data_IF_479923376709
#
_entry.id   IF_479923376709
#
_cell.length_a   1.000
_cell.length_b   1.000
_cell.length_c   1.000
_cell.angle_alpha   90.00
_cell.angle_beta   90.00
_cell.angle_gamma   90.00
#
_symmetry.space_group_name_H-M   'P 1'
#
loop_
_entity.id
_entity.type
_entity.pdbx_description
1 polymer ?
#
# COMPACT_ATOMS: atom_id res chain seq x y z
N UNK A 1 58.36 -41.38 -36.46
CA UNK A 1 58.96 -41.34 -35.50
C UNK A 1 58.73 -39.77 -35.12
N UNK A 2 58.26 -39.36 -34.24
CA UNK A 2 58.20 -38.12 -33.60
C UNK A 2 56.90 -37.87 -33.05
N UNK A 3 57.37 -38.52 -31.43
CA UNK A 3 55.55 -38.03 -30.43
C UNK A 3 56.12 -36.81 -29.72
N UNK A 4 54.91 -35.89 -29.62
CA UNK A 4 54.35 -35.01 -28.73
C UNK A 4 53.46 -34.06 -28.92
N UNK A 5 52.74 -33.75 -28.21
CA UNK A 5 52.09 -33.66 -27.10
C UNK A 5 51.22 -34.25 -26.01
N UNK A 6 51.14 -34.62 -25.20
CA UNK A 6 50.30 -35.17 -23.79
C UNK A 6 48.67 -34.13 -23.85
N UNK A 7 47.66 -34.81 -24.04
CA UNK A 7 46.19 -33.96 -23.26
C UNK A 7 46.22 -33.62 -22.14
N UNK A 8 45.69 -32.44 -21.62
CA UNK A 8 45.31 -32.21 -20.22
C UNK A 8 44.71 -33.17 -19.65
N UNK A 9 44.87 -33.36 -18.25
CA UNK A 9 43.56 -34.20 -17.88
C UNK A 9 42.36 -33.43 -16.98
N UNK A 10 40.85 -33.61 -17.44
CA UNK A 10 40.14 -33.18 -17.29
C UNK A 10 40.09 -32.77 -15.33
N UNK A 11 39.78 -31.14 -15.22
CA UNK A 11 39.93 -30.64 -14.12
C UNK A 11 38.70 -31.17 -13.32
N UNK A 12 38.51 -31.60 -12.31
CA UNK A 12 37.36 -31.58 -11.47
C UNK A 12 37.16 -30.41 -11.03
N UNK A 13 35.99 -29.73 -11.66
CA UNK A 13 35.32 -28.74 -10.95
C UNK A 13 34.76 -28.72 -9.59
N UNK A 14 35.48 -27.90 -8.81
CA UNK A 14 34.96 -27.74 -7.51
C UNK A 14 33.60 -27.26 -7.05
N UNK A 15 32.97 -28.10 -6.46
CA UNK A 15 31.14 -27.65 -6.32
C UNK A 15 31.42 -26.31 -5.12
N UNK A 16 31.68 -25.34 -5.56
CA UNK A 16 31.63 -24.18 -4.80
C UNK A 16 31.06 -23.20 -4.78
N UNK A 17 30.84 -22.61 -6.37
CA UNK A 17 30.25 -21.95 -7.04
C UNK A 17 28.78 -21.54 -7.46
N UNK A 18 27.95 -22.39 -6.76
CA UNK A 18 26.52 -22.17 -6.85
C UNK A 18 25.97 -21.82 -5.03
N UNK A 19 26.22 -20.35 -5.12
CA UNK A 19 25.32 -19.83 -3.95
C UNK A 19 25.58 -17.68 -4.26
N UNK A 20 25.19 -17.92 -5.04
CA UNK A 20 24.35 -16.23 -5.32
C UNK A 20 23.72 -16.34 -6.90
N UNK A 21 22.47 -17.14 -6.13
CA UNK A 21 21.01 -16.37 -6.85
C UNK A 21 20.28 -15.41 -6.87
N UNK A 22 20.37 -14.64 -7.85
CA UNK A 22 20.01 -13.30 -7.63
C UNK A 22 18.72 -13.63 -7.37
N UNK A 23 17.37 -12.81 -6.83
CA UNK A 23 16.30 -13.03 -6.32
C UNK A 23 15.49 -13.10 -7.99
N UNK A 24 14.45 -14.46 -7.65
CA UNK A 24 13.57 -14.88 -9.02
C UNK A 24 13.26 -13.85 -9.78
N UNK A 25 13.94 -13.80 -11.01
CA UNK A 25 13.79 -13.19 -12.27
C UNK A 25 12.14 -13.08 -12.71
N UNK A 26 11.39 -12.20 -12.42
CA UNK A 26 9.87 -12.60 -12.71
C UNK A 26 9.53 -12.83 -13.90
N UNK A 27 10.01 -13.84 -14.99
CA UNK A 27 9.85 -14.00 -16.38
C UNK A 27 8.03 -14.31 -16.54
N UNK A 28 7.91 -13.49 -17.24
CA UNK A 28 6.27 -12.97 -17.99
C UNK A 28 6.47 -11.36 -17.63
N UNK A 29 5.68 -10.73 -18.57
CA UNK A 29 5.45 -9.66 -18.95
C UNK A 29 4.84 -9.03 -17.65
N UNK A 30 5.41 -8.24 -16.92
CA UNK A 30 4.69 -7.08 -16.20
C UNK A 30 3.64 -6.09 -17.02
N UNK A 31 2.43 -6.30 -16.15
CA UNK A 31 1.64 -5.64 -16.87
C UNK A 31 2.05 -4.08 -16.98
N UNK A 32 1.96 -3.08 -18.38
CA UNK A 32 2.18 -1.83 -18.28
C UNK A 32 0.91 -1.09 -18.86
N UNK A 33 0.39 0.32 -18.82
CA UNK A 33 -0.55 1.00 -18.99
C UNK A 33 -0.38 0.88 -21.00
N UNK A 34 -1.77 0.33 -21.64
CA UNK A 34 -1.44 0.59 -22.72
C UNK A 34 -1.18 2.22 -23.40
N UNK A 35 -0.38 2.36 -24.59
CA UNK A 35 -0.41 3.92 -24.96
C UNK A 35 -1.59 4.39 -25.44
N UNK A 36 -1.74 6.04 -25.42
CA UNK A 36 -2.69 5.95 -25.82
C UNK A 36 -2.41 7.06 -26.94
N UNK A 37 -2.62 7.05 -28.24
CA UNK A 37 -2.66 7.75 -29.45
C UNK A 37 -3.67 8.82 -29.93
N UNK A 38 -4.99 8.71 -29.31
CA UNK A 38 -6.20 8.93 -30.17
C UNK A 38 -7.09 9.64 -29.37
N UNK A 39 -7.92 10.69 -29.18
CA UNK A 39 -9.10 10.82 -27.83
C UNK A 39 -9.87 9.78 -27.79
N UNK A 40 -9.89 8.42 -28.83
CA UNK A 40 -11.13 7.49 -28.61
C UNK A 40 -10.27 6.52 -27.81
N UNK A 41 -8.81 5.97 -27.69
CA UNK A 41 -8.18 5.64 -26.99
C UNK A 41 -8.45 5.96 -25.41
N UNK A 42 -8.59 6.56 -24.97
CA UNK A 42 -8.84 7.52 -23.40
C UNK A 42 -10.10 6.74 -23.09
N UNK A 43 -11.07 6.23 -24.03
CA UNK A 43 -12.66 6.42 -23.90
C UNK A 43 -13.31 7.26 -23.24
N UNK A 44 -13.22 8.67 -23.12
CA UNK A 44 -13.76 9.89 -22.63
C UNK A 44 -13.95 10.49 -24.11
N UNK A 45 -15.47 11.12 -23.63
CA UNK A 45 -15.74 12.11 -24.93
C UNK A 45 -15.09 13.11 -24.79
N UNK A 46 -14.94 14.02 -26.65
CA UNK A 46 -14.22 15.32 -26.20
C UNK A 46 -14.87 16.35 -25.71
N UNK A 47 -16.48 16.37 -25.15
CA UNK A 47 -16.44 17.12 -24.09
C UNK A 47 -16.18 16.87 -22.98
N UNK A 48 -16.06 16.20 -22.67
CA UNK A 48 -15.55 15.85 -20.93
C UNK A 48 -14.22 15.99 -20.83
N UNK A 49 -13.11 15.69 -21.87
CA UNK A 49 -12.01 16.43 -21.95
C UNK A 49 -11.62 17.72 -22.21
N UNK A 50 -12.64 17.93 -22.97
CA UNK A 50 -12.73 19.90 -23.17
C UNK A 50 -13.37 20.76 -21.78
N UNK A 51 -14.00 20.20 -21.09
CA UNK A 51 -14.70 20.54 -19.94
C UNK A 51 -13.11 20.80 -18.74
N UNK A 52 -12.31 18.97 -18.81
CA UNK A 52 -11.71 19.16 -18.00
C UNK A 52 -10.14 20.29 -17.82
N UNK A 53 -9.93 20.28 -19.58
CA UNK A 53 -9.03 21.33 -19.77
C UNK A 53 -9.39 22.97 -19.23
N UNK A 54 -10.82 23.18 -19.92
CA UNK A 54 -10.91 24.68 -19.44
C UNK A 54 -11.29 24.84 -17.86
N UNK A 55 -11.29 23.65 -17.16
CA UNK A 55 -11.32 23.43 -15.52
C UNK A 55 -9.79 24.15 -14.75
N UNK A 56 -8.81 23.31 -15.60
CA UNK A 56 -7.60 23.41 -15.12
C UNK A 56 -7.21 24.69 -15.44
N UNK A 57 -7.31 25.07 -16.74
CA UNK A 57 -7.62 26.74 -17.19
C UNK A 57 -8.10 27.46 -16.45
N UNK A 58 -8.99 27.49 -15.88
CA UNK A 58 -9.64 28.29 -15.36
C UNK A 58 -8.98 28.28 -13.75
N UNK A 59 -8.41 27.73 -13.35
CA UNK A 59 -7.53 27.96 -12.49
C UNK A 59 -6.35 28.07 -12.10
N UNK A 60 -5.60 27.71 -13.59
CA UNK A 60 -4.26 28.21 -13.15
C UNK A 60 -3.81 29.12 -14.58
N UNK A 61 -4.93 29.97 -14.71
CA UNK A 61 -4.63 30.90 -15.54
C UNK A 61 -4.04 30.79 -17.53
N UNK A 62 -2.96 31.38 -17.50
CA UNK A 62 -2.19 31.18 -18.73
C UNK A 62 -1.25 30.02 -18.82
N UNK A 63 -1.59 29.38 -19.84
CA UNK A 63 -0.93 27.75 -19.62
C UNK A 63 -0.28 27.42 -21.06
N UNK A 64 0.74 26.62 -20.93
CA UNK A 64 1.14 26.07 -22.25
C UNK A 64 0.80 24.72 -22.43
N UNK A 65 0.20 24.14 -23.51
CA UNK A 65 -0.39 22.72 -23.75
C UNK A 65 0.63 21.36 -23.09
N UNK A 66 1.92 21.90 -23.02
CA UNK A 66 2.87 20.62 -22.37
C UNK A 66 2.29 20.92 -20.71
N UNK A 67 2.42 21.80 -20.51
CA UNK A 67 1.93 22.29 -18.53
C UNK A 67 -0.07 21.64 -18.34
N UNK A 68 -0.99 22.08 -19.07
CA UNK A 68 -1.93 21.21 -19.70
C UNK A 68 -1.90 20.24 -19.67
N UNK A 69 -1.50 19.67 -20.76
CA UNK A 69 -1.29 18.03 -20.64
C UNK A 69 -0.08 17.45 -19.54
N UNK A 70 0.77 17.68 -18.43
CA UNK A 70 0.78 16.79 -17.55
C UNK A 70 0.01 17.18 -16.49
N UNK A 71 -1.12 17.97 -16.28
CA UNK A 71 -1.78 17.82 -15.03
C UNK A 71 -2.84 17.40 -15.47
N UNK A 72 -3.39 17.17 -16.48
CA UNK A 72 -4.50 16.18 -17.39
C UNK A 72 -4.27 15.07 -17.63
N UNK A 73 -3.03 14.60 -17.84
CA UNK A 73 -2.20 13.26 -18.08
C UNK A 73 -2.88 12.54 -19.22
N UNK A 74 -2.84 13.59 -20.64
CA UNK A 74 -3.20 12.90 -21.66
C UNK A 74 -1.81 13.76 -23.00
N UNK A 75 -1.43 13.02 -23.24
CA UNK A 75 -0.45 13.10 -24.82
C UNK A 75 -1.00 14.41 -25.06
N UNK A 76 -0.46 15.61 -25.88
CA UNK A 76 -0.52 16.64 -26.57
C UNK A 76 -0.73 16.46 -27.84
N UNK A 77 -0.01 15.38 -28.37
CA UNK A 77 -0.45 15.13 -29.77
C UNK A 77 -0.93 14.13 -30.04
N UNK A 78 -2.24 14.03 -31.26
CA UNK A 78 -3.61 13.19 -31.49
C UNK A 78 -4.32 13.04 -29.87
N UNK A 79 -4.26 13.61 -29.04
CA UNK A 79 -5.35 13.61 -27.93
C UNK A 79 -5.94 15.17 -27.68
N UNK A 80 -4.80 16.09 -27.33
CA UNK A 80 -5.06 17.28 -26.71
C UNK A 80 -5.02 18.33 -27.65
N UNK A 81 -4.34 18.01 -28.91
CA UNK A 81 -4.38 19.40 -29.89
C UNK A 81 -6.09 19.23 -30.78
N UNK A 82 -6.50 17.78 -30.78
CA UNK A 82 -8.49 18.25 -31.54
C UNK A 82 -8.98 18.65 -30.31
N UNK A 83 -8.91 18.63 -28.92
CA UNK A 83 -9.56 19.20 -28.00
C UNK A 83 -9.52 20.53 -28.47
N UNK A 84 -7.92 21.12 -28.11
CA UNK A 84 -7.64 22.27 -28.38
C UNK A 84 -8.19 23.35 -29.41
N UNK A 85 -8.31 22.53 -30.52
CA UNK A 85 -8.55 23.43 -31.70
C UNK A 85 -10.25 23.17 -31.81
N UNK A 86 -11.12 22.01 -31.61
CA UNK A 86 -12.64 22.33 -30.87
C UNK A 86 -12.79 23.63 -29.45
N UNK A 87 -12.13 23.84 -28.83
CA UNK A 87 -12.03 24.72 -27.72
C UNK A 87 -11.77 26.29 -28.49
N UNK A 88 -10.45 26.31 -29.48
CA UNK A 88 -10.41 27.48 -29.92
C UNK A 88 -11.86 28.23 -30.84
N UNK A 89 -12.02 27.08 -31.65
CA UNK A 89 -12.72 26.71 -32.64
C UNK A 89 -14.43 27.53 -32.13
N UNK A 90 -14.77 26.85 -31.08
CA UNK A 90 -16.00 27.32 -30.31
C UNK A 90 -15.68 28.72 -29.56
N UNK A 91 -13.95 29.44 -29.36
CA UNK A 91 -14.22 30.52 -28.72
C UNK A 91 -13.68 30.67 -27.38
N UNK A 92 -13.44 29.35 -26.83
CA UNK A 92 -13.52 29.34 -25.63
C UNK A 92 -12.13 29.63 -25.15
N UNK A 93 -11.34 29.29 -26.05
CA UNK A 93 -9.89 29.85 -26.12
C UNK A 93 -8.92 30.11 -27.30
N UNK A 94 -7.99 30.70 -26.07
CA UNK A 94 -7.24 31.54 -27.47
C UNK A 94 -5.80 31.96 -27.22
N UNK A 95 -5.16 31.77 -28.25
CA UNK A 95 -3.40 31.59 -28.22
C UNK A 95 -2.57 33.45 -27.44
N UNK A 96 -2.31 33.40 -26.63
CA UNK A 96 -1.82 35.04 -26.69
C UNK A 96 -0.37 35.08 -27.11
N UNK A 97 0.79 33.96 -27.12
CA UNK A 97 1.87 33.94 -27.98
C UNK A 97 2.50 32.02 -28.34
N UNK A 98 3.38 31.94 -29.24
CA UNK A 98 3.94 30.84 -29.37
C UNK A 98 5.57 30.60 -28.83
N UNK A 99 5.59 30.22 -27.61
CA UNK A 99 6.98 29.82 -26.86
C UNK A 99 8.09 28.71 -27.94
N UNK A 100 7.70 28.82 -29.53
CA UNK A 100 7.93 27.11 -30.21
C UNK A 100 7.19 27.05 -31.75
N UNK A 101 7.85 26.32 -32.39
CA UNK A 101 7.41 25.91 -33.24
C UNK A 101 5.95 25.04 -33.03
N UNK A 102 6.25 24.62 -32.31
CA UNK A 102 5.16 23.37 -32.31
C UNK A 102 3.51 23.63 -30.96
N UNK A 103 2.57 23.50 -31.51
CA UNK A 103 0.96 23.79 -30.77
C UNK A 103 1.55 23.12 -29.51
N UNK A 104 1.76 22.41 -28.97
CA UNK A 104 2.25 21.91 -27.45
C UNK A 104 2.87 23.16 -26.59
N UNK A 105 3.96 24.04 -27.12
CA UNK A 105 4.23 25.25 -26.83
C UNK A 105 3.52 26.20 -26.75
N UNK A 106 2.54 26.33 -27.44
CA UNK A 106 1.94 27.98 -27.38
C UNK A 106 1.25 27.97 -25.79
N UNK A 107 0.13 29.56 -25.53
CA UNK A 107 0.47 29.59 -24.07
C UNK A 107 -0.73 29.90 -25.11
N UNK A 108 -2.07 29.34 -24.05
CA UNK A 108 -3.41 29.17 -24.34
C UNK A 108 -3.56 30.02 -22.78
N UNK A 109 -5.01 30.62 -23.23
CA UNK A 109 -5.58 31.59 -22.16
C UNK A 109 -7.21 31.09 -22.77
N UNK A 110 -7.74 31.39 -21.77
CA UNK A 110 -8.96 31.24 -21.15
C UNK A 110 -9.88 32.44 -21.52
N UNK A 111 -11.13 32.22 -22.60
CA UNK A 111 -11.69 33.89 -22.72
C UNK A 111 -13.34 33.63 -21.91
N UNK A 112 -13.79 34.83 -22.01
CA UNK A 112 -14.56 34.79 -21.24
C UNK A 112 -16.01 33.79 -21.41
N UNK A 113 -16.18 33.54 -22.72
CA UNK A 113 -17.09 32.58 -23.51
C UNK A 113 -16.43 31.02 -21.79
N UNK A 114 -14.93 30.88 -22.25
CA UNK A 114 -14.34 29.50 -21.57
C UNK A 114 -14.86 29.66 -20.11
N UNK A 115 -14.63 30.73 -19.81
CA UNK A 115 -14.85 31.18 -18.50
C UNK A 115 -16.09 30.18 -17.88
N UNK A 116 -17.06 30.98 -18.54
CA UNK A 116 -18.10 30.92 -18.50
C UNK A 116 -19.01 28.86 -18.68
N UNK A 117 -18.36 28.67 -19.76
CA UNK A 117 -18.61 27.44 -19.39
C UNK A 117 -17.45 25.96 -18.12
N UNK A 118 -16.19 26.96 -17.85
CA UNK A 118 -16.01 26.30 -17.26
C UNK A 118 -16.78 26.49 -15.65
N UNK A 119 -16.95 27.31 -15.12
CA UNK A 119 -17.64 26.96 -14.03
C UNK A 119 -18.96 26.23 -14.48
N UNK A 120 -20.33 26.54 -15.41
CA UNK A 120 -20.70 25.15 -15.48
C UNK A 120 -20.10 23.39 -15.23
N UNK A 121 -19.39 23.49 -15.96
CA UNK A 121 -18.89 21.98 -15.47
C UNK A 121 -17.97 21.97 -13.92
N UNK A 122 -17.71 23.13 -13.37
CA UNK A 122 -17.60 23.33 -12.12
C UNK A 122 -18.18 22.73 -11.35
N UNK A 123 -19.55 23.52 -11.67
CA UNK A 123 -20.87 22.74 -10.39
C UNK A 123 -21.42 21.63 -10.84
N UNK A 124 -20.68 20.67 -12.17
CA UNK A 124 -21.01 19.65 -11.83
C UNK A 124 -19.92 18.95 -11.00
N UNK A 125 -18.87 19.15 -11.05
CA UNK A 125 -17.97 18.76 -10.62
C UNK A 125 -16.61 19.44 -10.67
N UNK A 126 -15.52 20.38 -9.11
CA UNK A 126 -14.43 20.68 -9.01
C UNK A 126 -13.38 20.08 -9.47
N UNK A 127 -13.48 18.78 -9.96
CA UNK A 127 -12.62 18.12 -10.43
C UNK A 127 -11.55 18.47 -11.64
N UNK A 128 -10.07 18.78 -11.41
CA UNK A 128 -9.26 19.42 -12.36
C UNK A 128 -8.24 18.81 -12.12
N UNK A 129 -7.55 17.48 -12.46
CA UNK A 129 -6.31 16.98 -11.84
C UNK A 129 -6.30 16.18 -13.26
N UNK A 130 -5.97 14.52 -13.64
CA UNK A 130 -5.76 13.56 -14.19
C UNK A 130 -7.10 13.28 -14.98
N UNK A 131 -6.86 13.04 -15.72
CA UNK A 131 -8.15 12.92 -16.90
C UNK A 131 -8.54 10.88 -16.17
N UNK A 132 -9.92 11.16 -15.98
CA UNK A 132 -9.65 9.42 -15.19
C UNK A 132 -9.97 8.67 -16.20
N UNK A 133 -9.39 7.29 -15.87
CA UNK A 133 -10.06 6.46 -17.04
C UNK A 133 -10.88 5.57 -16.89
N UNK A 134 -12.03 4.67 -17.91
CA UNK A 134 -13.16 4.41 -17.03
C UNK A 134 -13.10 3.01 -16.18
N UNK A 135 -14.20 3.00 -15.87
CA UNK A 135 -14.24 1.78 -15.11
C UNK A 135 -13.79 0.53 -15.78
N UNK A 136 -14.45 0.02 -17.08
CA UNK A 136 -14.06 -1.17 -17.83
C UNK A 136 -12.34 -1.15 -17.86
N UNK A 137 -11.79 0.10 -18.09
CA UNK A 137 -10.29 -0.04 -18.15
C UNK A 137 -9.48 -0.78 -16.87
N UNK A 138 -10.12 0.43 -15.87
CA UNK A 138 -9.58 -0.38 -14.84
C UNK A 138 -9.65 -1.65 -14.68
N UNK A 139 -11.32 -2.45 -14.61
CA UNK A 139 -11.51 -3.77 -14.33
C UNK A 139 -10.43 -4.56 -14.93
N UNK A 140 -10.33 -4.58 -16.05
CA UNK A 140 -9.17 -5.31 -16.94
C UNK A 140 -7.73 -5.06 -16.77
N UNK A 141 -7.19 -3.53 -16.14
CA UNK A 141 -5.81 -3.77 -15.61
C UNK A 141 -5.91 -4.17 -14.37
N UNK A 142 -6.96 -4.15 -12.89
CA UNK A 142 -6.45 -4.73 -12.14
C UNK A 142 -6.89 -6.36 -12.14
N UNK A 143 -7.69 -7.32 -13.00
CA UNK A 143 -7.46 -8.26 -13.36
C UNK A 143 -6.39 -9.02 -13.62
N UNK A 144 -5.23 -8.22 -14.78
CA UNK A 144 -4.56 -8.75 -15.53
C UNK A 144 -3.46 -8.53 -14.28
N UNK A 145 -3.15 -7.63 -13.53
CA UNK A 145 -2.21 -6.93 -13.04
C UNK A 145 -2.22 -8.33 -11.58
N UNK A 146 -3.09 -8.75 -10.79
CA UNK A 146 -3.57 -10.00 -10.11
C UNK A 146 -3.12 -11.12 -10.46
N UNK A 147 -3.52 -11.75 -11.73
CA UNK A 147 -3.68 -12.98 -12.32
C UNK A 147 -2.39 -14.05 -11.53
N UNK A 148 -1.42 -13.08 -11.32
CA UNK A 148 -0.41 -14.18 -10.93
C UNK A 148 -0.03 -13.74 -9.26
N UNK A 149 -0.39 -15.24 -8.70
CA UNK A 149 -0.09 -15.13 -7.16
C UNK A 149 1.18 -14.80 -6.79
N UNK A 150 2.09 -14.22 -6.07
CA UNK A 150 3.53 -14.93 -5.61
C UNK A 150 3.47 -15.71 -4.89
N UNK A 151 4.10 -16.76 -4.79
CA UNK A 151 4.34 -18.04 -3.92
C UNK A 151 5.17 -18.11 -3.14
N UNK A 152 4.72 -18.02 -1.70
CA UNK A 152 5.88 -17.60 -1.16
C UNK A 152 6.73 -18.70 -0.57
N UNK A 153 7.78 -19.25 -0.06
CA UNK A 153 8.34 -20.15 0.31
C UNK A 153 9.20 -19.98 1.33
N UNK A 154 8.87 -20.66 3.09
CA UNK A 154 9.49 -20.85 4.11
C UNK A 154 11.03 -20.15 4.15
N UNK A 155 11.64 -20.14 3.00
CA UNK A 155 13.40 -19.29 3.07
C UNK A 155 13.12 -17.96 2.98
N UNK A 156 12.25 -17.54 1.53
CA UNK A 156 11.63 -16.31 1.47
C UNK A 156 11.14 -15.29 2.91
N UNK A 157 9.84 -15.89 3.84
CA UNK A 157 9.62 -15.38 4.59
C UNK A 157 10.74 -15.37 5.78
N UNK A 158 11.30 -16.35 6.35
CA UNK A 158 12.45 -16.00 7.07
C UNK A 158 13.55 -14.87 6.83
N UNK A 159 13.22 -15.01 5.64
CA UNK A 159 14.42 -13.84 5.27
C UNK A 159 14.10 -12.24 5.14
N UNK A 160 12.63 -12.22 5.18
CA UNK A 160 12.39 -11.17 5.33
C UNK A 160 11.79 -10.46 6.67
N UNK A 161 11.44 -11.36 7.15
CA UNK A 161 11.32 -11.54 9.00
C UNK A 161 12.34 -11.69 9.68
N UNK A 162 13.92 -11.52 9.02
CA UNK A 162 15.09 -11.39 10.24
C UNK A 162 15.21 -10.74 11.84
N UNK A 163 14.03 -9.70 11.03
CA UNK A 163 14.70 -8.62 12.40
C UNK A 163 13.78 -8.48 13.51
N UNK A 164 12.33 -9.64 12.84
CA UNK A 164 11.05 -9.71 13.82
C UNK A 164 11.91 -11.58 14.16
N UNK A 165 11.45 -11.73 15.81
CA UNK A 165 11.60 -13.14 16.50
C UNK A 165 10.55 -13.31 16.27
N UNK A 166 10.28 -14.32 15.05
CA UNK A 166 8.80 -15.06 14.98
C UNK A 166 9.35 -16.89 15.23
N UNK A 167 8.15 -17.81 15.80
CA UNK A 167 7.97 -18.75 16.07
C UNK A 167 8.29 -19.51 15.06
N UNK A 168 9.03 -20.83 14.69
CA UNK A 168 9.24 -21.33 13.60
C UNK A 168 7.28 -21.65 13.11
N UNK A 169 6.54 -22.28 13.79
CA UNK A 169 5.49 -22.59 13.97
C UNK A 169 4.44 -21.53 13.30
N UNK A 170 4.81 -20.17 14.24
CA UNK A 170 4.13 -19.00 13.78
C UNK A 170 4.49 -19.23 12.11
N UNK A 171 5.76 -18.98 11.33
CA UNK A 171 5.84 -18.88 9.79
C UNK A 171 4.52 -20.10 9.31
N UNK A 172 4.95 -21.41 9.86
CA UNK A 172 3.81 -22.41 9.22
C UNK A 172 2.49 -22.03 8.96
N UNK A 173 1.94 -21.31 9.67
CA UNK A 173 0.84 -20.82 9.76
C UNK A 173 0.63 -19.54 8.68
N UNK A 174 1.63 -18.57 8.73
CA UNK A 174 1.69 -17.12 8.27
C UNK A 174 1.97 -17.58 6.60
N UNK A 175 2.77 -18.54 6.13
CA UNK A 175 2.94 -18.95 5.03
C UNK A 175 1.99 -19.16 3.86
N UNK A 176 1.38 -20.35 4.63
CA UNK A 176 -0.14 -21.07 3.48
C UNK A 176 -1.13 -19.82 3.78
N UNK A 177 -1.39 -18.80 4.99
CA UNK A 177 -2.44 -17.87 4.68
C UNK A 177 -1.73 -17.02 3.74
N UNK A 178 -0.91 -16.27 3.67
CA UNK A 178 -0.15 -15.33 2.67
C UNK A 178 -0.27 -15.91 1.18
N UNK A 179 0.00 -17.28 0.60
CA UNK A 179 -0.44 -18.09 -0.49
C UNK A 179 -1.51 -17.90 -0.95
N UNK A 180 -2.42 -18.26 0.64
CA UNK A 180 -3.82 -18.13 -0.08
C UNK A 180 -4.33 -16.43 -1.23
N UNK A 181 -3.69 -15.90 -0.92
CA UNK A 181 -4.18 -14.71 -0.86
C UNK A 181 -5.84 -13.89 -0.72
N UNK A 182 -6.50 -14.52 0.66
CA UNK A 182 -7.54 -14.56 1.92
C UNK A 182 -7.03 -13.24 2.72
N UNK A 183 -8.03 -13.86 3.25
CA UNK A 183 -8.54 -13.06 4.66
C UNK A 183 -8.01 -13.60 5.71
N UNK A 184 -7.54 -13.04 6.87
CA UNK A 184 -6.05 -13.61 7.77
C UNK A 184 -6.70 -12.58 8.93
N UNK A 185 -7.05 -13.53 10.20
CA UNK A 185 -7.32 -13.20 11.31
C UNK A 185 -6.22 -13.39 12.25
N UNK A 186 -5.69 -12.30 12.80
CA UNK A 186 -3.98 -12.39 13.87
C UNK A 186 -5.34 -11.87 15.33
N UNK A 187 -4.33 -12.58 16.34
CA UNK A 187 -5.37 -12.89 17.82
C UNK A 187 -4.85 -12.93 18.50
N UNK A 188 -4.78 -12.56 20.04
CA UNK A 188 -3.99 -12.78 21.00
C UNK A 188 -3.41 -11.68 21.33
N UNK A 189 -2.79 -11.50 22.83
CA UNK A 189 -2.41 -10.39 23.85
C UNK A 189 -2.07 -9.40 22.81
N UNK A 190 -2.37 -8.30 23.73
CA UNK A 190 -1.71 -6.65 23.17
C UNK A 190 0.10 -7.08 23.58
N UNK A 191 0.77 -6.03 22.73
CA UNK A 191 2.24 -5.81 23.19
C UNK A 191 3.03 -7.58 22.28
N UNK A 192 2.47 -8.07 21.44
CA UNK A 192 2.93 -9.57 21.09
C UNK A 192 3.29 -9.17 19.47
N UNK A 193 2.97 -7.96 19.27
CA UNK A 193 3.65 -7.37 17.77
C UNK A 193 2.67 -7.85 16.37
N UNK A 194 1.52 -8.24 16.84
CA UNK A 194 1.06 -8.23 15.22
C UNK A 194 0.44 -7.77 14.46
N UNK A 195 0.06 -6.67 14.56
CA UNK A 195 0.55 -5.39 13.81
C UNK A 195 1.86 -5.36 12.85
N UNK A 196 2.66 -5.84 13.53
CA UNK A 196 4.06 -5.58 13.10
C UNK A 196 4.46 -6.47 12.33
N UNK A 197 3.84 -7.68 12.37
CA UNK A 197 4.22 -8.79 11.63
C UNK A 197 3.03 -8.92 10.30
N UNK A 198 1.41 -7.98 10.66
CA UNK A 198 1.20 -8.02 9.37
C UNK A 198 1.34 -6.80 8.08
N UNK A 199 1.85 -5.92 8.90
CA UNK A 199 2.86 -5.15 7.70
C UNK A 199 3.31 -5.40 7.39
N UNK A 200 4.30 -6.55 8.23
CA UNK A 200 6.08 -6.88 7.15
C UNK A 200 5.79 -8.14 6.32
N UNK A 201 4.59 -8.91 6.59
CA UNK A 201 4.38 -9.62 6.11
C UNK A 201 3.66 -9.30 5.02
N UNK A 202 2.77 -8.53 4.76
CA UNK A 202 2.08 -7.81 3.97
C UNK A 202 3.18 -6.78 2.52
N UNK A 203 4.23 -5.90 3.16
CA UNK A 203 5.15 -5.14 2.30
C UNK A 203 5.60 -6.39 1.41
N UNK A 204 6.08 -7.98 2.24
CA UNK A 204 7.20 -8.69 1.46
C UNK A 204 6.22 -9.41 0.55
N UNK A 205 4.85 -9.75 1.00
CA UNK A 205 4.22 -10.82 0.40
C UNK A 205 3.69 -10.39 -1.06
N UNK A 206 3.07 -8.96 -1.08
CA UNK A 206 2.49 -8.36 -2.04
C UNK A 206 3.55 -8.17 -2.90
N UNK A 207 4.77 -8.01 -2.77
CA UNK A 207 6.09 -7.97 -3.14
C UNK A 207 5.79 -7.16 -5.03
N UNK A 208 6.71 -6.23 -5.65
CA UNK A 208 6.53 -4.98 -6.22
C UNK A 208 5.57 -4.33 -6.21
N UNK A 209 5.51 -3.58 -7.64
CA UNK A 209 5.24 -2.11 -7.86
C UNK A 209 4.01 -2.69 -9.03
N UNK A 210 2.29 -2.11 -8.47
CA UNK A 210 1.66 -2.09 -9.42
C UNK A 210 0.82 -0.70 -9.93
N UNK A 211 0.15 -0.73 -11.38
CA UNK A 211 -0.39 0.63 -11.54
C UNK A 211 -1.95 0.73 -11.45
N UNK A 212 -2.30 1.88 -10.62
CA UNK A 212 -3.02 2.03 -10.35
C UNK A 212 -3.33 3.58 -11.27
N UNK A 213 -4.69 3.74 -11.55
CA UNK A 213 -4.91 5.25 -12.42
C UNK A 213 -5.41 5.94 -11.17
N UNK A 214 -5.58 7.75 -11.55
CA UNK A 214 -5.29 9.04 -10.45
C UNK A 214 -6.82 9.05 -10.53
N UNK A 215 -7.86 8.10 -10.86
CA UNK A 215 -9.04 8.20 -10.66
C UNK A 215 -9.88 7.70 -12.07
N UNK A 216 -11.14 7.19 -11.42
CA UNK A 216 -11.67 6.17 -12.54
C UNK A 216 -13.60 6.88 -12.60
N UNK A 217 -13.86 7.17 -14.13
CA UNK A 217 -15.23 7.67 -14.33
C UNK A 217 -16.12 7.07 -14.53
N UNK A 218 -16.97 6.56 -13.81
CA UNK A 218 -18.62 5.73 -13.68
C UNK A 218 -19.40 6.55 -14.65
N UNK A 219 -19.31 6.52 -15.55
CA UNK A 219 -20.87 7.22 -15.83
C UNK A 219 -20.77 8.76 -15.72
N UNK A 220 -19.58 9.67 -15.87
CA UNK A 220 -19.23 11.13 -15.61
C UNK A 220 -19.74 11.63 -13.99
N UNK A 221 -19.07 10.59 -13.12
CA UNK A 221 -18.88 10.87 -11.86
C UNK A 221 -17.42 10.01 -11.68
N UNK A 222 -16.80 11.15 -11.35
CA UNK A 222 -15.31 10.85 -11.04
C UNK A 222 -14.92 10.02 -9.72
N UNK A 223 -14.64 9.21 -9.65
CA UNK A 223 -14.00 8.21 -8.03
C UNK A 223 -12.22 9.00 -8.16
N UNK A 224 -12.01 8.94 -7.29
CA UNK A 224 -10.25 9.68 -6.87
C UNK A 224 -10.01 8.04 -6.30
N UNK A 225 -8.86 6.98 -6.97
CA UNK A 225 -8.16 6.12 -6.55
C UNK A 225 -6.84 6.60 -5.83
N UNK A 226 -5.98 7.10 -6.12
CA UNK A 226 -4.60 7.44 -6.02
C UNK A 226 -5.15 8.69 -5.54
N UNK A 227 -3.93 8.41 -3.83
CA UNK A 227 -3.76 9.67 -2.98
C UNK A 227 -2.21 9.54 -2.23
N UNK A 228 -1.52 10.43 -1.93
CA UNK A 228 -0.11 10.31 -1.74
C UNK A 228 0.25 9.87 -0.19
N UNK A 229 -1.70 9.74 0.66
CA UNK A 229 -1.04 9.55 2.10
C UNK A 229 -1.12 7.88 1.70
N UNK A 230 -2.51 7.26 1.26
CA UNK A 230 -2.42 5.49 1.39
C UNK A 230 -1.16 5.22 0.31
N UNK A 231 -0.59 5.69 -0.32
CA UNK A 231 -0.08 5.31 -1.80
C UNK A 231 1.73 5.44 -2.27
N UNK A 232 2.18 5.10 -2.06
CA UNK A 232 3.96 4.98 -1.83
C UNK A 232 3.98 4.74 -3.52
N UNK A 233 5.38 5.71 -4.18
CA UNK A 233 5.75 5.77 -5.62
C UNK A 233 6.50 4.74 -5.39
N UNK A 234 6.54 3.74 -6.68
CA UNK A 234 7.49 3.05 -7.63
C UNK A 234 8.67 3.04 -7.55
N UNK A 235 9.64 2.48 -7.51
CA UNK A 235 11.35 2.85 -7.29
C UNK A 235 11.82 3.26 -8.82
N UNK A 236 10.97 3.28 -9.94
CA UNK A 236 11.47 4.26 -11.33
C UNK A 236 10.54 5.46 -11.27
N UNK A 237 9.48 5.56 -10.43
CA UNK A 237 9.02 6.59 -10.47
C UNK A 237 9.48 8.08 -9.78
N UNK A 238 10.16 7.40 -8.28
CA UNK A 238 10.93 8.00 -7.34
C UNK A 238 12.11 9.08 -8.41
N UNK A 239 12.77 8.50 -9.46
CA UNK A 239 13.72 9.20 -10.30
C UNK A 239 13.28 9.78 -11.46
N UNK A 240 11.87 10.15 -11.51
CA UNK A 240 11.86 10.81 -12.49
C UNK A 240 11.61 10.04 -14.01
N UNK A 241 12.70 9.00 -14.00
CA UNK A 241 12.75 8.67 -15.48
C UNK A 241 12.31 7.92 -16.22
N UNK A 242 11.09 7.59 -15.59
CA UNK A 242 9.93 6.44 -15.93
C UNK A 242 8.78 7.04 -17.13
N UNK A 243 9.28 8.01 -17.73
CA UNK A 243 8.47 8.17 -18.92
C UNK A 243 8.56 7.29 -20.43
N UNK A 244 9.76 7.03 -20.31
CA UNK A 244 10.34 6.25 -21.79
C UNK A 244 10.75 4.38 -21.62
N UNK A 245 9.36 4.01 -21.78
CA UNK A 245 9.97 2.37 -21.93
C UNK A 245 10.94 3.02 -23.26
N UNK A 246 11.93 1.70 -22.65
CA UNK A 246 13.29 1.45 -23.58
C UNK A 246 12.89 1.65 -25.09
N UNK A 247 11.54 1.73 -25.75
CA UNK A 247 11.21 1.57 -26.93
C UNK A 247 10.96 2.21 -27.42
N UNK A 248 10.88 3.81 -26.90
CA UNK A 248 10.36 4.72 -27.01
C UNK A 248 8.78 5.37 -27.18
N UNK A 249 7.65 3.99 -26.49
CA UNK A 249 6.26 4.13 -26.90
C UNK A 249 6.14 4.92 -25.22
N UNK A 250 5.40 5.66 -25.53
CA UNK A 250 5.08 6.96 -23.88
C UNK A 250 4.16 5.57 -23.01
N UNK A 251 3.95 5.28 -22.43
CA UNK A 251 2.57 4.76 -21.21
C UNK A 251 1.97 5.36 -21.07
N UNK A 252 0.52 5.28 -21.34
CA UNK A 252 -0.74 6.10 -20.63
C UNK A 252 -0.27 6.67 -19.45
N UNK A 253 -0.55 7.96 -19.35
CA UNK A 253 0.36 8.58 -17.96
C UNK A 253 -0.63 9.13 -17.04
N UNK A 254 -2.14 8.71 -17.45
CA UNK A 254 -3.27 8.67 -16.28
C UNK A 254 -2.95 7.35 -15.23
N UNK A 255 -2.35 6.93 -15.53
CA UNK A 255 -1.90 5.39 -14.70
C UNK A 255 -0.20 5.85 -13.99
N UNK A 256 -0.15 5.65 -12.68
CA UNK A 256 0.78 5.90 -11.87
C UNK A 256 1.37 4.31 -11.49
N UNK A 257 2.58 4.43 -11.26
CA UNK A 257 3.17 3.41 -10.48
C UNK A 257 3.80 3.50 -8.95
N UNK A 258 2.53 2.31 -8.21
CA UNK A 258 2.91 2.09 -6.73
C UNK A 258 3.70 1.13 -6.27
N UNK A 259 4.07 1.37 -5.35
CA UNK A 259 4.31 -0.35 -4.18
C UNK A 259 2.80 -0.72 -4.18
N UNK A 260 2.52 -1.74 -4.41
CA UNK A 260 1.48 -2.31 -3.83
C UNK A 260 0.73 -1.80 -2.75
N UNK A 261 -0.33 -1.39 -2.32
CA UNK A 261 -0.79 -0.79 -1.40
C UNK A 261 -0.78 -1.90 -0.20
N UNK A 262 -0.34 -1.13 1.08
CA UNK A 262 -0.82 -1.78 2.48
C UNK A 262 -1.06 -0.79 3.21
N UNK A 263 -2.78 -1.09 3.57
CA UNK A 263 -3.56 0.27 3.93
C UNK A 263 -3.82 -0.29 5.17
N UNK A 264 -3.43 0.67 6.69
CA UNK A 264 -4.29 0.08 7.68
C UNK A 264 -5.02 1.57 8.40
N UNK A 265 -6.16 1.05 8.95
CA UNK A 265 -6.73 1.94 9.70
C UNK A 265 -7.39 1.17 10.95
N UNK A 266 -7.11 1.34 11.96
CA UNK A 266 -7.45 1.68 13.56
C UNK A 266 -9.06 1.85 13.97
N UNK A 267 -9.27 2.03 14.77
CA UNK A 267 -10.38 2.62 15.76
C UNK A 267 -11.18 3.87 14.75
N UNK A 268 -11.17 4.31 13.73
CA UNK A 268 -11.84 5.20 13.07
C UNK A 268 -12.07 5.08 12.08
N UNK A 269 -11.95 3.62 11.68
CA UNK A 269 -12.79 3.19 11.10
C UNK A 269 -14.07 3.11 11.14
N UNK A 270 -14.89 3.26 10.09
CA UNK A 270 -16.28 3.78 10.08
C UNK A 270 -17.21 2.92 8.43
N UNK A 271 -18.17 2.48 8.58
CA UNK A 271 -18.96 1.71 7.73
C UNK A 271 -18.96 2.79 6.77
N UNK A 272 -19.49 4.16 6.51
CA UNK A 272 -19.22 5.03 5.38
C UNK A 272 -18.15 4.94 4.84
N UNK A 273 -17.12 4.71 5.20
CA UNK A 273 -15.43 4.63 5.19
C UNK A 273 -15.22 3.56 4.14
N UNK A 274 -16.08 2.47 3.97
CA UNK A 274 -16.16 1.33 2.87
C UNK A 274 -16.88 1.51 2.40
N UNK A 275 -18.06 2.65 1.55
CA UNK A 275 -18.37 3.20 0.59
C UNK A 275 -17.65 4.68 -0.12
N UNK A 276 -18.47 4.31 -1.48
CA UNK A 276 -17.85 5.41 -2.12
C UNK A 276 -18.40 6.94 -1.16
N UNK A 277 -17.40 7.83 -0.76
CA UNK A 277 -17.35 9.09 0.30
C UNK A 277 -17.84 9.94 -1.37
N UNK A 278 -19.42 10.44 -1.18
CA UNK A 278 -19.46 11.83 -2.13
C UNK A 278 -19.23 12.63 -1.35
N UNK A 279 -18.15 13.94 -2.10
CA UNK A 279 -18.07 15.24 -1.17
C UNK A 279 -18.72 16.44 -1.92
N UNK A 280 -20.12 16.44 -1.10
CA UNK A 280 -21.16 17.47 -1.59
C UNK A 280 -20.65 18.80 -1.94
N UNK A 281 -19.30 19.54 -2.11
CA UNK A 281 -18.74 20.80 -1.97
C UNK A 281 -17.58 20.65 -3.18
N UNK A 282 -17.35 19.40 -3.80
CA UNK A 282 -16.13 19.35 -4.38
C UNK A 282 -17.26 18.32 -5.97
N UNK A 283 -17.91 17.78 -5.16
CA UNK A 283 -18.97 17.05 -6.24
C UNK A 283 -17.85 15.79 -7.03
N UNK A 284 -17.24 15.47 -6.07
CA UNK A 284 -16.87 13.76 -7.02
C UNK A 284 -16.37 13.46 -5.59
N UNK A 285 -16.39 11.55 -6.14
CA UNK A 285 -16.13 10.62 -4.72
C UNK A 285 -14.98 10.36 -4.28
N UNK A 286 -14.49 10.05 -2.94
CA UNK A 286 -13.22 9.72 -2.86
C UNK A 286 -14.02 8.04 -2.93
N UNK A 287 -12.90 7.55 -3.28
CA UNK A 287 -12.93 5.80 -3.58
C UNK A 287 -12.62 5.31 -1.83
N UNK A 288 -13.31 4.16 -1.47
CA UNK A 288 -12.95 3.84 -0.12
C UNK A 288 -11.87 2.64 0.05
N UNK A 289 -11.36 2.44 1.51
CA UNK A 289 -10.15 2.12 1.46
C UNK A 289 -9.50 0.52 0.80
N UNK A 290 -10.51 0.09 0.96
CA UNK A 290 -10.62 -1.71 -0.08
C UNK A 290 -10.10 -1.54 -1.25
N UNK A 291 -10.86 -0.45 -1.92
CA UNK A 291 -10.84 0.10 -3.97
C UNK A 291 -9.17 0.71 -3.87
N UNK A 292 -9.00 1.16 -3.00
CA UNK A 292 -7.31 2.01 -2.26
C UNK A 292 -6.28 0.78 -2.42
N UNK A 293 -6.80 -0.04 -1.76
CA UNK A 293 -6.08 -1.16 -1.44
C UNK A 293 -6.17 -2.57 -2.54
N UNK A 294 -6.80 -2.10 -3.58
CA UNK A 294 -6.97 -3.25 -4.69
C UNK A 294 -6.05 -3.68 -5.08
N UNK A 295 -5.13 -5.16 -5.25
CA UNK A 295 -3.98 -5.76 -5.43
C UNK A 295 -2.74 -6.06 -4.33
N UNK A 296 -3.52 -5.13 -3.02
CA UNK A 296 -2.65 -5.07 -1.86
C UNK A 296 -2.98 -5.37 -0.43
N UNK A 297 -2.73 -5.65 0.62
CA UNK A 297 -3.63 -5.65 1.66
C UNK A 297 -4.02 -4.59 2.03
N UNK A 298 -4.89 -4.68 3.07
CA UNK A 298 -6.25 -3.83 3.96
C UNK A 298 -6.17 -4.33 5.38
N UNK A 299 -5.52 -3.68 6.51
CA UNK A 299 -4.95 -4.15 7.41
C UNK A 299 -6.13 -3.24 8.80
N UNK A 300 -6.68 -4.10 9.17
CA UNK A 300 -7.43 -3.51 10.11
C UNK A 300 -7.05 -4.08 11.78
N UNK A 301 -6.68 -2.94 12.60
CA UNK A 301 -5.77 -2.89 13.81
C UNK A 301 -6.81 -2.60 14.94
N UNK A 302 -7.00 -3.31 16.44
CA UNK A 302 -7.57 -3.07 17.23
C UNK A 302 -8.94 -3.85 16.42
N UNK A 303 -9.32 -4.54 15.69
CA UNK A 303 -10.86 -4.99 15.74
C UNK A 303 -11.48 -5.58 16.54
N UNK A 304 -12.61 -5.33 16.97
CA UNK A 304 -13.46 -5.24 18.09
C UNK A 304 -13.53 -4.16 18.74
N UNK A 305 -12.85 -2.91 18.37
CA UNK A 305 -12.55 -2.20 19.32
C UNK A 305 -12.83 -0.76 18.48
N UNK A 306 -13.52 -0.22 17.58
CA UNK A 306 -14.47 0.09 16.39
C UNK A 306 -15.43 1.19 16.53
N UNK A 307 -15.98 2.06 16.88
CA UNK A 307 -17.38 2.57 16.71
C UNK A 307 -18.88 2.13 16.18
N UNK A 308 -18.17 0.86 14.72
CA UNK A 308 -19.09 0.12 14.39
C UNK A 308 -18.58 -0.94 14.89
N UNK A 309 -19.88 -1.97 14.99
CA UNK A 309 -19.98 -3.28 15.67
C UNK A 309 -19.30 -4.14 14.65
N UNK A 310 -18.24 -5.47 15.12
CA UNK A 310 -17.60 -6.00 14.35
C UNK A 310 -17.99 -6.73 13.12
N UNK A 311 -19.40 -7.21 13.70
CA UNK A 311 -20.43 -7.74 12.55
C UNK A 311 -20.89 -7.25 11.64
N UNK A 312 -21.12 -5.79 11.44
CA UNK A 312 -21.64 -5.20 10.38
C UNK A 312 -20.33 -4.78 9.48
N UNK A 313 -19.13 -4.23 10.12
CA UNK A 313 -17.77 -4.62 8.90
C UNK A 313 -17.69 -6.02 8.28
N UNK A 314 -18.24 -6.99 9.64
CA UNK A 314 -17.98 -8.37 8.54
C UNK A 314 -18.62 -8.55 7.47
N UNK A 315 -20.03 -8.02 7.60
CA UNK A 315 -20.90 -8.34 6.77
C UNK A 315 -20.92 -7.38 5.63
N UNK A 316 -20.44 -6.59 5.55
CA UNK A 316 -20.06 -5.61 4.36
C UNK A 316 -18.81 -6.11 3.19
N UNK A 317 -18.18 -7.70 4.10
CA UNK A 317 -17.08 -8.40 3.46
C UNK A 317 -17.28 -9.93 3.63
N UNK A 318 -18.94 -10.36 3.53
CA UNK A 318 -18.86 -11.09 3.04
C UNK A 318 -18.95 -11.87 1.61
N UNK A 319 -19.71 -10.79 0.80
CA UNK A 319 -19.53 -10.95 -0.68
C UNK A 319 -18.72 -10.71 -1.24
N UNK A 320 -17.72 -9.87 -0.98
CA UNK A 320 -16.22 -9.31 -1.88
C UNK A 320 -15.18 -10.69 -1.57
N UNK A 321 -15.29 -11.23 -0.07
CA UNK A 321 -14.76 -12.26 0.08
C UNK A 321 -14.67 -13.63 -0.54
N UNK A 322 -16.38 -14.26 -0.61
CA UNK A 322 -16.32 -14.99 -1.10
C UNK A 322 -16.40 -14.80 -3.05
N UNK A 323 -16.80 -13.91 -3.30
CA UNK A 323 -16.89 -13.97 -5.19
C UNK A 323 -15.82 -13.11 -5.94
N UNK A 324 -14.68 -12.48 -4.77
CA UNK A 324 -13.77 -11.72 -5.31
C UNK A 324 -14.26 -10.28 -6.22
N UNK A 325 -15.32 -10.00 -5.72
CA UNK A 325 -16.55 -8.55 -6.42
C UNK A 325 -16.67 -7.55 -5.37
N UNK A 326 -16.56 -6.88 -5.33
CA UNK A 326 -17.05 -5.54 -4.41
C UNK A 326 -18.10 -4.86 -5.26
N UNK A 327 -19.16 -4.26 -3.99
CA UNK A 327 -20.03 -3.81 -4.97
C UNK A 327 -20.25 -2.54 -4.00
N UNK A 328 -19.87 -1.33 -5.12
CA UNK A 328 -20.21 -0.03 -4.76
C UNK A 328 -21.55 0.64 -4.95
N UNK A 329 -22.02 1.43 -4.20
CA UNK A 329 -23.44 2.01 -4.89
C UNK A 329 -22.86 3.67 -4.96
N UNK A 330 -23.35 4.50 -5.80
CA UNK A 330 -23.00 5.68 -6.27
C UNK A 330 -24.65 6.59 -5.52
N UNK A 331 -24.00 8.09 -5.03
CA UNK A 331 -25.54 8.36 -4.12
C UNK A 331 -26.35 8.60 -5.11
N UNK A 332 -26.52 8.32 -6.41
CA UNK A 332 -27.89 8.16 -7.46
C UNK A 332 -28.48 6.96 -7.52
N UNK A 333 -27.79 5.96 -6.71
CA UNK A 333 -28.66 4.60 -6.15
C UNK A 333 -28.19 3.51 -7.16
N UNK A 334 -27.11 4.17 -8.58
CA UNK A 334 -26.68 2.79 -8.91
C UNK A 334 -25.03 2.15 -8.38
N UNK A 335 -25.19 0.51 -8.57
CA UNK A 335 -24.51 -0.10 -8.44
C UNK A 335 -23.48 -0.23 -9.26
N UNK A 336 -22.27 -0.49 -9.11
CA UNK A 336 -21.07 -1.06 -10.15
C UNK A 336 -20.70 -2.02 -8.97
N UNK A 337 -20.18 -2.84 -10.03
CA UNK A 337 -19.06 -4.20 -9.42
C UNK A 337 -17.52 -3.66 -9.65
N UNK A 338 -16.25 -3.83 -8.73
CA UNK A 338 -15.01 -3.94 -9.51
C UNK A 338 -14.49 -5.48 -8.19
N UNK A 339 -13.33 -5.75 -8.86
CA UNK A 339 -12.43 -6.82 -8.86
C UNK A 339 -11.82 -6.65 -7.32
N UNK A 340 -12.61 -7.30 -6.58
CA UNK A 340 -11.67 -7.46 -5.24
C UNK A 340 -10.27 -8.01 -4.84
N UNK A 341 -9.36 -7.77 -5.16
CA UNK A 341 -7.87 -8.52 -5.15
C UNK A 341 -7.55 -7.66 -3.83
N UNK A 342 -8.43 -7.84 -2.96
CA UNK A 342 -7.25 -7.37 -1.70
C UNK A 342 -7.25 -8.22 -0.45
N UNK A 343 -5.82 -8.40 0.14
CA UNK A 343 -5.81 -9.32 1.24
C UNK A 343 -6.15 -8.95 2.69
N UNK A 344 -7.78 -9.01 3.69
CA UNK A 344 -7.44 -8.32 4.39
C UNK A 344 -7.13 -9.34 6.07
N UNK A 345 -6.31 -8.46 6.47
CA UNK A 345 -6.11 -8.59 7.56
C UNK A 345 -6.72 -8.05 8.69
N UNK A 346 -7.41 -9.02 9.46
CA UNK A 346 -7.83 -8.11 11.02
C UNK A 346 -6.76 -8.44 12.40
N UNK A 347 -6.38 -7.41 12.86
CA UNK A 347 -5.76 -7.68 14.37
C UNK A 347 -6.45 -7.40 15.50
N UNK A 348 -6.38 -8.31 16.35
CA UNK A 348 -6.71 -8.13 17.96
C UNK A 348 -7.01 -9.04 18.85
N UNK A 349 -6.87 -8.16 19.92
CA UNK A 349 -6.91 -8.28 21.55
C UNK A 349 -7.85 -9.43 21.94
N UNK A 350 -8.88 -9.32 21.40
CA UNK A 350 -9.87 -10.12 21.64
C UNK A 350 -10.07 -11.64 21.90
N UNK A 351 -10.64 -12.59 22.25
CA UNK A 351 -11.16 -14.11 21.28
C UNK A 351 -11.67 -13.89 20.25
N UNK A 352 -11.70 -14.48 18.89
CA UNK A 352 -12.19 -13.90 17.88
C UNK A 352 -13.81 -14.58 18.11
N UNK A 353 -13.82 -15.42 19.07
CA UNK A 353 -15.55 -16.23 19.26
C UNK A 353 -16.20 -15.31 20.11
N UNK A 354 -15.54 -14.09 20.91
CA UNK A 354 -16.17 -13.29 21.60
C UNK A 354 -16.90 -11.68 20.60
N UNK A 355 -16.16 -12.24 19.42
CA UNK A 355 -16.02 -10.65 18.19
C UNK A 355 -17.47 -11.15 17.45
N UNK A 356 -17.56 -12.40 17.01
CA UNK A 356 -18.64 -13.08 15.64
C UNK A 356 -18.59 -14.24 15.92
N UNK A 357 -19.91 -14.54 15.78
CA UNK A 357 -20.50 -16.25 15.59
C UNK A 357 -19.69 -17.29 14.86
N UNK A 358 -19.82 -18.68 14.81
CA UNK A 358 -19.32 -19.62 13.98
C UNK A 358 -19.35 -19.43 12.76
N UNK A 359 -20.43 -19.21 11.74
CA UNK A 359 -20.81 -18.74 10.70
C UNK A 359 -20.09 -18.10 10.31
N UNK A 360 -19.73 -17.01 10.67
CA UNK A 360 -18.80 -16.00 10.32
C UNK A 360 -17.35 -16.22 10.47
N UNK A 361 -17.04 -17.02 11.30
CA UNK A 361 -15.69 -17.41 11.77
C UNK A 361 -15.06 -18.61 10.57
N UNK A 362 -16.43 -19.16 9.83
CA UNK A 362 -16.03 -20.50 9.01
C UNK A 362 -15.46 -19.58 7.54
N UNK A 363 -15.64 -18.39 7.08
CA UNK A 363 -15.45 -17.85 6.39
C UNK A 363 -14.54 -17.00 5.86
N UNK A 364 -13.36 -16.92 7.55
CA UNK A 364 -12.23 -15.87 7.90
C UNK A 364 -11.01 -17.37 7.81
N UNK A 365 -10.25 -18.05 7.12
CA UNK A 365 -9.34 -18.97 5.95
C UNK A 365 -8.64 -19.38 7.17
N UNK A 366 -7.86 -18.24 7.51
CA UNK A 366 -6.51 -18.79 8.23
C UNK A 366 -7.02 -17.47 10.02
N UNK A 367 -6.77 -18.34 10.53
CA UNK A 367 -6.88 -17.77 12.16
C UNK A 367 -5.35 -18.02 12.93
N UNK A 368 -4.70 -16.77 13.46
CA UNK A 368 -3.06 -17.22 13.81
C UNK A 368 -3.30 -16.76 14.99
N UNK A 369 -3.20 -17.35 16.31
CA UNK A 369 -3.01 -16.60 17.64
C UNK A 369 -1.06 -16.30 17.66
N UNK A 370 -1.64 -15.23 18.02
CA UNK A 370 0.24 -14.19 18.10
C UNK A 370 0.24 -14.31 20.04
N UNK A 371 0.58 -15.22 19.97
CA UNK A 371 0.93 -16.20 22.02
C UNK A 371 2.11 -14.96 22.35
N UNK A 372 2.26 -15.42 23.50
CA UNK A 372 3.23 -15.14 24.50
C UNK A 372 4.96 -15.66 24.04
N UNK A 373 5.47 -14.79 24.12
CA UNK A 373 6.96 -15.59 23.26
C UNK A 373 7.52 -16.33 24.64
N UNK A 374 8.15 -17.42 24.62
CA UNK A 374 8.95 -18.48 24.98
C UNK A 374 10.12 -17.43 25.93
N UNK A 375 10.87 -17.85 26.75
CA UNK A 375 11.96 -17.04 27.67
C UNK A 375 13.45 -17.05 26.17
N UNK A 376 13.49 -18.22 25.48
CA UNK A 376 14.29 -17.81 24.68
C UNK A 376 14.00 -16.97 23.73
N UNK A 377 12.87 -17.10 22.57
CA UNK A 377 12.49 -15.91 21.89
C UNK A 377 12.68 -14.24 22.73
N UNK A 378 12.14 -14.22 24.20
CA UNK A 378 12.29 -12.84 25.06
C UNK A 378 13.60 -12.85 25.10
N UNK A 379 14.52 -13.54 25.39
CA UNK A 379 16.17 -13.20 25.38
C UNK A 379 16.69 -13.21 23.95
N UNK A 380 16.20 -13.40 23.15
CA UNK A 380 16.53 -13.07 21.42
C UNK A 380 15.56 -11.31 21.06
N UNK A 381 14.85 -11.05 21.62
CA UNK A 381 14.17 -10.25 21.29
C UNK A 381 14.89 -8.80 22.30
N UNK A 382 15.16 -9.22 23.68
CA UNK A 382 16.28 -8.25 24.65
C UNK A 382 17.39 -7.98 23.75
N UNK A 383 17.89 -9.03 23.30
CA UNK A 383 18.80 -8.62 23.12
C UNK A 383 19.63 -7.97 21.35
N UNK A 384 18.12 -7.77 20.86
CA UNK A 384 17.95 -7.20 19.81
C UNK A 384 17.95 -5.46 20.03
N UNK A 385 16.80 -5.50 21.09
CA UNK A 385 16.51 -4.16 21.38
C UNK A 385 17.71 -3.50 22.02
N UNK A 386 18.43 -4.29 23.06
CA UNK A 386 19.89 -3.91 23.34
C UNK A 386 21.02 -3.11 22.03
N UNK A 387 21.02 -3.64 21.37
CA UNK A 387 21.85 -3.39 20.09
C UNK A 387 21.45 -2.41 19.17
N UNK A 388 19.98 -2.65 18.97
CA UNK A 388 19.48 -1.20 18.56
C UNK A 388 19.56 -0.11 19.09
N UNK A 389 19.43 -0.31 20.97
CA UNK A 389 19.79 1.17 21.60
C UNK A 389 20.97 1.08 21.78
N UNK A 390 21.96 0.23 20.96
CA UNK A 390 23.49 0.45 21.49
C UNK A 390 23.79 0.77 22.90
N UNK A 391 23.09 -0.40 23.71
CA UNK A 391 22.88 -0.93 24.98
C UNK A 391 23.83 -2.23 25.42
N UNK A 392 25.11 -1.98 25.84
CA UNK A 392 25.77 -3.52 26.15
C UNK A 392 24.70 -4.19 26.60
N UNK A 393 24.47 -5.39 26.20
CA UNK A 393 23.93 -6.76 26.47
C UNK A 393 24.90 -7.27 27.76
N UNK A 394 23.89 -8.37 28.73
CA UNK A 394 24.37 -8.43 29.79
C UNK A 394 23.26 -10.12 30.12
N UNK A 395 24.07 -11.02 30.24
CA UNK A 395 22.71 -12.20 30.63
C UNK A 395 22.74 -12.22 31.97
N UNK A 396 23.00 -11.80 32.54
CA UNK A 396 23.20 -11.59 34.45
C UNK A 396 22.44 -10.46 34.64
N UNK A 397 21.77 -9.67 34.09
CA UNK A 397 20.80 -8.28 33.87
C UNK A 397 20.14 -9.01 33.73
N UNK A 398 19.83 -9.63 32.43
CA UNK A 398 18.56 -10.37 31.83
C UNK A 398 17.61 -10.94 33.20
N UNK A 399 18.87 -11.98 33.21
CA UNK A 399 18.63 -12.97 34.33
C UNK A 399 18.05 -12.23 35.52
N UNK A 400 18.28 -11.68 35.95
CA UNK A 400 17.69 -11.03 37.19
C UNK A 400 16.37 -10.46 37.05
N UNK A 401 16.32 -9.10 35.77
CA UNK A 401 15.14 -9.02 35.66
C UNK A 401 13.79 -9.80 34.96
N UNK A 402 14.02 -11.06 34.90
CA UNK A 402 13.24 -12.21 34.65
C UNK A 402 13.15 -13.13 35.84
N UNK A 403 14.09 -13.38 36.87
CA UNK A 403 13.72 -13.84 38.02
C UNK A 403 12.73 -12.90 39.20
N UNK A 404 13.41 -11.52 39.34
CA UNK A 404 12.61 -10.83 40.09
C UNK A 404 11.40 -9.85 39.53
N UNK A 405 10.88 -9.98 38.26
CA UNK A 405 10.07 -9.37 38.00
C UNK A 405 9.26 -9.64 37.19
N UNK A 406 9.80 -11.10 36.64
CA UNK A 406 8.34 -12.07 36.24
C UNK A 406 7.95 -13.48 36.32
N UNK A 407 8.96 -13.91 37.28
CA UNK A 407 8.74 -15.00 37.64
C UNK A 407 7.94 -14.96 39.39
N UNK A 408 8.43 -14.18 39.93
CA UNK A 408 8.51 -13.85 41.40
C UNK A 408 7.12 -13.21 41.30
N UNK A 409 6.51 -12.49 40.24
CA UNK A 409 5.35 -11.98 40.57
C UNK A 409 4.44 -12.51 39.40
N UNK A 410 4.58 -13.92 38.82
CA UNK A 410 3.65 -14.58 37.55
C UNK A 410 3.28 -13.66 36.56
N UNK A 411 4.27 -12.93 36.21
CA UNK A 411 3.94 -11.51 35.37
C UNK A 411 3.91 -12.73 33.26
N UNK A 412 3.24 -12.68 32.54
CA UNK A 412 3.42 -12.87 31.31
C UNK A 412 4.41 -12.11 30.66
N UNK A 413 5.00 -12.90 29.61
CA UNK A 413 6.38 -12.22 28.92
C UNK A 413 5.04 -11.87 27.83
N UNK A 414 5.76 -10.21 27.55
CA UNK A 414 5.00 -9.48 26.14
C UNK A 414 6.68 -9.21 25.16
N UNK A 415 6.25 -9.56 23.90
CA UNK A 415 7.37 -9.23 23.26
C UNK A 415 7.85 -7.83 23.08
N UNK A 416 6.85 -7.13 24.03
CA UNK A 416 7.09 -5.51 23.60
C UNK A 416 7.85 -4.92 25.00
N UNK A 417 7.41 -5.72 25.95
CA UNK A 417 8.58 -5.34 26.95
C UNK A 417 9.68 -4.74 27.08
N UNK A 418 10.64 -5.54 26.13
CA UNK A 418 12.24 -5.83 26.15
C UNK A 418 12.77 -4.15 25.66
N UNK A 419 11.49 -3.97 24.54
CA UNK A 419 11.34 -2.39 24.11
C UNK A 419 11.36 -1.00 25.24
N UNK A 420 10.15 -1.76 25.75
CA UNK A 420 9.91 -0.43 27.21
C UNK A 420 10.58 -0.02 27.70
N UNK A 421 11.03 -1.36 28.28
CA UNK A 421 11.93 -1.50 29.79
C UNK A 421 13.08 -0.91 29.43
N UNK A 422 13.29 -1.13 28.22
CA UNK A 422 14.92 -0.50 27.57
C UNK A 422 15.11 1.07 27.56
N UNK A 423 14.04 1.16 27.05
CA UNK A 423 13.50 2.60 27.14
C UNK A 423 13.25 3.55 28.21
N UNK A 424 12.83 3.08 28.86
CA UNK A 424 12.32 3.64 30.50
C UNK A 424 14.34 3.67 31.29
N UNK A 425 14.78 2.29 31.09
CA UNK A 425 16.26 2.06 31.73
C UNK A 425 16.72 3.56 31.40
N UNK A 426 16.92 3.86 29.60
CA UNK A 426 17.81 4.81 29.36
C UNK A 426 17.31 6.30 29.68
N UNK A 427 15.70 6.33 29.85
CA UNK A 427 15.38 7.79 30.50
C UNK A 427 15.70 7.53 32.05
N UNK A 428 15.58 6.84 32.33
CA UNK A 428 16.62 7.10 34.10
C UNK A 428 17.46 7.34 34.09
N UNK A 429 18.56 6.55 33.75
CA UNK A 429 20.02 6.39 33.42
C UNK A 429 20.45 8.03 32.90
N UNK A 430 19.75 8.53 31.90
CA UNK A 430 20.17 9.76 31.04
C UNK A 430 19.74 11.05 32.81
N UNK A 431 18.59 11.14 32.93
CA UNK A 431 18.27 11.58 34.17
C UNK A 431 19.17 11.66 35.81
N UNK A 432 19.61 10.67 35.85
CA UNK A 432 20.39 10.33 36.66
C UNK A 432 22.19 10.77 36.14
N UNK A 433 22.70 11.22 35.02
CA UNK A 433 23.35 11.41 34.15
C UNK A 433 24.58 10.54 34.50
N UNK A 434 24.16 9.42 33.90
CA UNK A 434 24.93 7.65 34.09
C UNK A 434 25.10 7.47 32.88
N UNK A 435 25.58 6.38 32.46
CA UNK A 435 25.81 5.19 31.37
C UNK A 435 24.37 4.62 31.31
N UNK A 436 23.53 4.50 30.68
CA UNK A 436 22.22 3.56 30.35
C UNK A 436 23.15 1.95 30.71
N UNK A 437 23.08 1.05 31.47
CA UNK A 437 23.76 0.09 31.78
C UNK A 437 22.73 -1.12 32.58
N UNK A 438 22.91 -2.07 32.35
CA UNK A 438 22.01 -3.33 32.85
C UNK A 438 22.41 -3.87 34.47
N UNK A 439 22.51 -2.56 34.34
CA UNK A 439 22.56 -2.97 36.41
C UNK A 439 21.27 -3.11 36.70
N UNK A 440 21.55 -4.27 38.54
CA UNK A 440 20.02 -4.32 39.22
C UNK A 440 19.23 -3.10 39.45
N UNK A 441 20.08 -1.92 40.03
CA UNK A 441 19.89 -0.39 40.12
C UNK A 441 18.51 0.09 39.05
N UNK A 442 19.27 -0.13 38.27
CA UNK A 442 18.50 0.36 37.04
C UNK A 442 17.41 -0.60 36.45
N UNK A 443 17.36 -1.84 36.34
CA UNK A 443 16.23 -2.58 35.99
C UNK A 443 15.70 -2.23 37.13
N UNK A 444 15.53 -2.11 38.69
CA UNK A 444 14.72 -2.32 39.24
C UNK A 444 13.95 -0.65 39.13
N UNK A 445 14.67 0.46 38.69
CA UNK A 445 13.70 1.81 38.64
C UNK A 445 13.03 1.44 37.23
N UNK A 446 13.20 0.68 36.50
CA UNK A 446 12.77 0.54 35.59
C UNK A 446 11.43 0.31 34.96
N UNK A 447 11.86 -1.04 36.10
CA UNK A 447 10.62 -2.31 35.80
C UNK A 447 9.43 -1.99 36.85
N UNK A 448 10.12 -1.29 38.19
CA UNK A 448 9.11 -0.69 38.97
C UNK A 448 8.01 0.88 38.38
N UNK A 449 8.89 1.57 37.29
CA UNK A 449 8.13 2.31 36.22
C UNK A 449 7.36 1.65 35.63
N UNK A 450 7.52 0.97 35.18
CA UNK A 450 6.47 0.64 33.91
C UNK A 450 5.71 -0.79 34.53
N UNK A 451 6.10 -1.46 35.14
CA UNK A 451 4.88 -2.42 35.98
C UNK A 451 4.24 -1.40 37.34
N UNK A 452 3.60 -0.70 37.13
CA UNK A 452 2.47 -0.36 38.11
C UNK A 452 1.16 -1.24 38.51
N UNK A 453 1.45 -1.19 39.43
CA UNK A 453 -0.04 -2.15 40.34
C UNK A 453 -1.03 -1.25 39.77
N UNK A 454 -1.67 -1.31 39.17
CA UNK A 454 -3.25 -0.85 38.92
C UNK A 454 -4.38 -1.49 40.13
#
# INVERSE_FOLDING_TARGET
>A
MSDRPAQPRPQIRSLKDQASQAPPEPIGEEWTPPAISTLEDTGLNLLTVGDLVLKVLYFGGYMTGIAISDIVKLPFTGVLDGVMEFLKREKMLEVRGAGGLSESSFQYIITSKGAEKAREALERSQYASAAPVTLQQYINAMEVQNRRKIIIHREHLAQVTKDLVISNEMFDRIGPAVNSGRSVFLYGPPGNGKTTIAERVGNVVLGGDMWIPYAIDIDGQIVRIYDAVNHKLGQADENGKSRRAGTGVVTDPRWIKIRRPVIMVGGELTLAGLDLVYDEVNKYYEGPFQLKSNGGMFLIDDFGRQQVRPRDLLNRWIVPLEKGVDFLTLHNGRKIEVPFHVMIVFSTNLDPRDLVDEAFLRRIRHKIEVGDPTYEQYRDIFQRVCEAKNIKYDDKGLAYLLNEWYIKEDRPLRAVHPRDLIAQLIDIATYLNQPPTLTKELIDMAAASYFVNL
#
